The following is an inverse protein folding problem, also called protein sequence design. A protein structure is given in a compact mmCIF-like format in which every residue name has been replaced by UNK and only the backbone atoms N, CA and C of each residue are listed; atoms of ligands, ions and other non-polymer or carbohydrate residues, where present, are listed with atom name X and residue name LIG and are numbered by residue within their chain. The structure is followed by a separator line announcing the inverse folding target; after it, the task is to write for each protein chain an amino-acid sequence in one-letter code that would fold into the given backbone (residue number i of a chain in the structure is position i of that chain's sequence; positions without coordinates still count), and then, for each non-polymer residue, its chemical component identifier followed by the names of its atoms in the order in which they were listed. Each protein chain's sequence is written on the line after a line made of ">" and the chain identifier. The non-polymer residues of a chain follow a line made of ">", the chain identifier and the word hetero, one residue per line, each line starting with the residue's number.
data_IF_312937036704
#
_entry.id   IF_312937036704
#
_cell.length_a   1.000
_cell.length_b   1.000
_cell.length_c   1.000
_cell.angle_alpha   90.00
_cell.angle_beta   90.00
_cell.angle_gamma   90.00
#
_symmetry.space_group_name_H-M   'P 1'
#
loop_
_entity.id
_entity.type
_entity.pdbx_description
1 polymer ?
#
# COMPACT_ATOMS: atom_id res chain seq x y z
N UNK A 1 -22.05 -17.46 -36.79
CA UNK A 1 -20.39 -16.57 -35.99
C UNK A 1 -21.01 -15.80 -35.41
N UNK A 2 -22.39 -14.81 -35.39
CA UNK A 2 -22.26 -14.64 -34.09
C UNK A 2 -23.45 -14.54 -33.14
N UNK A 3 -23.87 -16.10 -33.63
CA UNK A 3 -24.37 -17.04 -31.89
C UNK A 3 -22.74 -17.47 -31.41
N UNK A 4 -21.79 -17.85 -31.82
CA UNK A 4 -21.05 -18.35 -31.10
C UNK A 4 -20.56 -17.27 -30.05
N UNK A 5 -20.44 -15.78 -30.35
CA UNK A 5 -19.53 -14.76 -30.22
C UNK A 5 -20.69 -14.28 -28.64
N UNK A 6 -21.87 -13.95 -28.98
CA UNK A 6 -23.28 -14.24 -28.05
C UNK A 6 -23.32 -15.18 -26.50
N UNK A 7 -22.75 -16.56 -27.54
CA UNK A 7 -22.74 -17.91 -26.07
C UNK A 7 -21.41 -17.72 -25.63
N UNK A 8 -20.78 -17.40 -25.99
CA UNK A 8 -19.43 -16.89 -25.38
C UNK A 8 -19.34 -15.39 -23.97
N UNK A 9 -20.44 -14.93 -24.55
CA UNK A 9 -20.58 -13.68 -23.78
C UNK A 9 -21.60 -13.88 -22.29
N UNK A 10 -22.49 -14.69 -22.70
CA UNK A 10 -23.21 -15.58 -22.08
C UNK A 10 -23.17 -16.35 -20.70
N UNK A 11 -21.62 -17.32 -20.86
CA UNK A 11 -20.97 -17.65 -20.10
C UNK A 11 -21.06 -17.14 -18.77
N UNK A 12 -20.71 -15.76 -19.07
CA UNK A 12 -20.28 -15.28 -17.80
C UNK A 12 -21.31 -14.26 -17.67
N UNK A 13 -22.01 -14.39 -16.01
CA UNK A 13 -23.15 -13.55 -16.06
C UNK A 13 -23.01 -12.07 -15.24
N UNK A 14 -23.21 -10.80 -15.94
CA UNK A 14 -23.08 -9.77 -15.31
C UNK A 14 -23.30 -9.60 -13.77
N UNK A 15 -22.92 -9.75 -12.53
CA UNK A 15 -23.28 -9.65 -11.38
C UNK A 15 -23.44 -8.04 -10.68
N UNK A 16 -23.00 -6.87 -11.78
CA UNK A 16 -22.57 -5.89 -11.58
C UNK A 16 -24.37 -5.45 -11.16
N UNK A 17 -25.29 -5.88 -11.61
CA UNK A 17 -27.07 -5.67 -11.65
C UNK A 17 -27.30 -6.21 -10.51
N UNK A 18 -26.66 -6.83 -9.56
CA UNK A 18 -27.37 -7.34 -8.34
C UNK A 18 -27.89 -6.47 -7.40
N UNK A 19 -28.77 -6.86 -6.42
CA UNK A 19 -29.17 -6.19 -5.43
C UNK A 19 -27.95 -5.74 -4.43
N UNK A 20 -28.22 -4.83 -4.14
CA UNK A 20 -27.40 -3.47 -3.31
C UNK A 20 -26.97 -4.07 -1.55
N UNK A 21 -27.52 -5.03 -1.42
CA UNK A 21 -27.80 -5.95 -0.24
C UNK A 21 -26.50 -7.05 -0.21
N UNK A 22 -25.91 -7.28 -1.33
CA UNK A 22 -24.58 -8.11 -1.53
C UNK A 22 -23.64 -6.79 -1.15
N UNK A 23 -23.30 -6.24 -2.04
CA UNK A 23 -22.14 -5.04 -2.27
C UNK A 23 -22.49 -4.00 -2.89
N UNK A 24 -22.50 -2.72 -2.74
CA UNK A 24 -23.10 -1.27 -3.31
C UNK A 24 -21.75 -1.32 -4.59
N UNK A 25 -22.02 -1.75 -5.40
CA UNK A 25 -22.08 -1.87 -6.50
C UNK A 25 -21.23 -0.68 -7.19
N UNK A 26 -21.89 0.97 -7.39
CA UNK A 26 -21.50 2.12 -7.32
C UNK A 26 -20.30 2.01 -6.64
N UNK A 27 -19.62 1.82 -5.42
CA UNK A 27 -18.75 1.94 -4.90
C UNK A 27 -17.57 1.27 -5.15
N UNK A 28 -17.46 -0.16 -5.68
CA UNK A 28 -16.80 -0.87 -6.43
C UNK A 28 -16.13 -0.29 -7.38
N UNK A 29 -17.34 0.53 -8.28
CA UNK A 29 -17.09 0.78 -9.20
C UNK A 29 -16.12 2.06 -9.36
N UNK A 30 -16.43 2.92 -8.32
CA UNK A 30 -15.59 4.36 -7.86
C UNK A 30 -14.11 3.85 -7.53
N UNK A 31 -14.12 2.57 -6.86
CA UNK A 31 -12.91 2.51 -5.91
C UNK A 31 -11.60 2.21 -7.24
N UNK A 32 -12.33 0.92 -8.24
CA UNK A 32 -11.48 0.92 -9.91
C UNK A 32 -11.07 2.04 -10.61
N UNK A 33 -12.35 2.68 -11.12
CA UNK A 33 -12.00 3.68 -11.86
C UNK A 33 -11.17 4.89 -11.18
N UNK A 34 -10.84 4.83 -9.72
CA UNK A 34 -9.68 5.79 -8.71
C UNK A 34 -8.21 5.30 -9.12
N UNK A 35 -8.46 3.86 -8.64
CA UNK A 35 -6.96 3.22 -8.74
C UNK A 35 -6.44 3.44 -10.40
N UNK A 36 -7.56 2.85 -11.53
CA UNK A 36 -6.74 3.26 -12.79
C UNK A 36 -6.57 4.87 -13.07
N UNK A 37 -7.13 5.48 -12.93
CA UNK A 37 -6.97 6.60 -12.70
C UNK A 37 -5.23 7.04 -12.20
N UNK A 38 -5.53 7.19 -10.87
CA UNK A 38 -4.50 7.22 -10.00
C UNK A 38 -3.06 6.56 -11.16
N UNK A 39 -3.33 5.31 -11.30
CA UNK A 39 -2.23 4.95 -11.81
C UNK A 39 -1.42 5.13 -13.24
N UNK A 40 -2.53 5.48 -13.59
CA UNK A 40 -2.09 6.04 -14.83
C UNK A 40 -1.27 7.95 -14.87
N UNK A 41 -1.80 8.56 -13.65
CA UNK A 41 -1.41 9.49 -13.24
C UNK A 41 0.43 9.24 -12.79
N UNK A 42 0.74 8.32 -12.19
CA UNK A 42 1.61 7.87 -11.28
C UNK A 42 2.03 6.56 -12.33
N UNK A 43 2.93 6.22 -13.45
CA UNK A 43 2.80 5.17 -14.11
C UNK A 43 4.17 4.47 -13.70
N UNK A 44 4.87 5.05 -12.53
CA UNK A 44 6.18 4.05 -11.86
C UNK A 44 5.22 3.47 -10.42
N UNK A 45 4.17 3.80 -9.90
CA UNK A 45 3.79 3.10 -8.88
C UNK A 45 2.60 1.68 -9.94
N UNK A 46 2.70 0.53 -8.62
CA UNK A 46 2.14 0.08 -8.86
C UNK A 46 0.66 -0.49 -8.18
N UNK A 47 -0.13 -1.52 -7.96
CA UNK A 47 -1.10 -1.78 -7.41
C UNK A 47 -0.44 -1.95 -5.86
N UNK A 48 0.58 -2.51 -5.75
CA UNK A 48 0.80 -2.86 -4.53
C UNK A 48 1.42 -2.04 -3.84
N UNK A 49 2.37 -1.00 -4.38
CA UNK A 49 3.01 0.39 -4.06
C UNK A 49 1.86 1.39 -3.23
N UNK A 50 0.55 1.68 -4.02
CA UNK A 50 -0.24 1.83 -3.42
C UNK A 50 -0.93 1.52 -2.27
N UNK A 51 -1.39 0.40 -2.48
CA UNK A 51 -1.65 -0.17 -1.10
C UNK A 51 -1.04 -0.53 0.15
N UNK A 52 0.20 -0.41 -0.08
CA UNK A 52 1.12 -0.92 0.93
C UNK A 52 1.15 0.80 1.47
N UNK A 53 1.01 1.61 1.01
CA UNK A 53 1.09 3.20 1.10
C UNK A 53 -0.23 3.45 2.11
N UNK A 54 -1.73 3.00 1.51
CA UNK A 54 -2.70 2.81 2.41
C UNK A 54 -2.31 2.27 4.09
N UNK A 55 -1.65 1.50 4.22
CA UNK A 55 -1.38 1.10 5.54
C UNK A 55 -0.46 1.64 6.74
N UNK A 56 0.62 2.34 5.54
CA UNK A 56 1.64 3.37 5.96
C UNK A 56 1.09 4.41 6.48
N UNK A 57 -0.25 4.74 5.82
CA UNK A 57 -0.51 6.04 5.97
C UNK A 57 -1.33 6.90 7.43
N UNK A 58 -1.70 5.76 8.22
CA UNK A 58 -1.83 5.87 9.39
C UNK A 58 -0.64 5.62 10.82
N UNK A 59 0.43 5.67 10.15
CA UNK A 59 2.02 5.85 10.79
C UNK A 59 2.63 6.82 10.79
N UNK A 60 2.92 7.64 11.65
CA UNK A 60 3.76 8.21 11.35
C UNK A 60 5.48 7.28 11.11
N UNK A 61 5.59 6.30 11.74
CA UNK A 61 6.65 6.18 11.38
C UNK A 61 6.50 4.09 11.31
N UNK A 62 6.80 3.26 11.18
CA UNK A 62 7.34 2.03 10.62
C UNK A 62 8.76 1.60 10.47
N UNK A 63 8.57 -0.03 10.94
CA UNK A 63 9.87 -0.36 10.72
C UNK A 63 9.35 -1.85 9.75
N UNK A 64 10.54 -2.00 8.99
CA UNK A 64 10.69 -3.69 8.14
C UNK A 64 9.85 -4.61 8.69
N UNK A 65 10.14 -4.89 10.15
CA UNK A 65 9.59 -5.97 10.77
C UNK A 65 7.88 -5.75 11.07
N UNK A 66 7.44 -4.53 11.20
CA UNK A 66 6.39 -4.31 10.89
C UNK A 66 5.69 -4.38 9.85
N UNK A 67 6.15 -3.93 8.68
CA UNK A 67 5.64 -4.29 7.80
C UNK A 67 5.10 -5.55 6.82
N UNK A 68 6.67 -6.49 7.52
CA UNK A 68 6.46 -7.98 7.01
C UNK A 68 5.42 -8.26 7.68
N UNK A 69 4.91 -8.31 8.66
CA UNK A 69 4.38 -8.96 9.86
C UNK A 69 3.07 -8.53 9.19
N UNK A 70 2.23 -7.01 8.91
CA UNK A 70 1.05 -6.77 8.54
C UNK A 70 0.81 -7.01 7.10
N UNK A 71 1.85 -7.01 6.17
CA UNK A 71 1.79 -6.66 5.05
C UNK A 71 2.10 -8.34 4.09
N UNK A 72 2.26 -9.69 5.35
CA UNK A 72 2.20 -11.10 4.60
C UNK A 72 3.54 -10.96 3.83
N UNK A 73 4.71 -10.61 3.81
CA UNK A 73 5.42 -10.57 3.02
C UNK A 73 6.81 -10.83 4.38
N UNK A 74 8.02 -11.69 3.83
CA UNK A 74 9.33 -11.85 4.73
C UNK A 74 9.90 -10.73 4.19
N UNK A 75 10.94 -9.91 5.42
CA UNK A 75 11.36 -9.03 5.75
C UNK A 75 12.64 -8.90 4.34
N UNK A 76 13.11 -9.50 3.76
CA UNK A 76 13.87 -9.24 2.37
C UNK A 76 12.64 -8.97 1.53
N UNK A 77 12.14 -9.62 1.25
CA UNK A 77 10.84 -9.46 -0.13
C UNK A 77 10.20 -8.21 0.10
N UNK A 78 9.41 -7.72 1.29
CA UNK A 78 8.78 -6.32 1.68
C UNK A 78 9.73 -5.47 1.32
N UNK A 79 11.24 -5.70 1.81
CA UNK A 79 12.34 -4.55 1.88
C UNK A 79 12.86 -3.98 0.49
N UNK A 80 12.88 -5.35 -0.23
CA UNK A 80 13.57 -5.49 -1.82
C UNK A 80 12.30 -4.89 -2.69
N UNK A 81 11.00 -5.43 -2.18
CA UNK A 81 9.93 -4.87 -3.48
C UNK A 81 9.32 -4.17 -3.02
N UNK A 82 8.83 -3.67 -1.95
CA UNK A 82 8.15 -2.30 -1.80
C UNK A 82 8.75 -1.12 -0.78
N UNK A 83 9.41 -0.96 0.08
CA UNK A 83 9.98 -0.36 0.63
C UNK A 83 11.32 0.31 -0.24
N UNK A 84 12.07 -0.20 -0.72
CA UNK A 84 13.45 0.41 -1.39
C UNK A 84 12.68 1.10 -2.26
N UNK A 85 12.07 0.72 -3.42
CA UNK A 85 11.30 1.12 -4.56
C UNK A 85 10.24 2.39 -4.26
N UNK A 86 9.96 2.20 -3.36
CA UNK A 86 8.99 3.34 -2.82
C UNK A 86 10.29 4.66 -2.23
N UNK A 87 11.48 4.13 -1.96
CA UNK A 87 12.16 5.51 -1.25
C UNK A 87 12.83 5.68 -2.66
N UNK A 88 13.46 5.23 -3.65
CA UNK A 88 13.80 5.80 -4.74
C UNK A 88 13.20 6.65 -5.28
N UNK A 89 12.07 6.22 -5.10
CA UNK A 89 10.74 7.31 -5.88
C UNK A 89 10.23 8.20 -4.97
N UNK A 90 11.06 7.99 -3.77
CA UNK A 90 10.46 8.99 -3.01
C UNK A 90 9.21 9.40 -2.10
N UNK A 91 8.45 8.50 -1.60
CA UNK A 91 7.24 8.35 -1.34
C UNK A 91 7.61 7.71 0.09
N UNK A 92 8.39 7.04 0.36
CA UNK A 92 9.22 6.50 1.60
C UNK A 92 10.25 7.25 2.07
N UNK A 93 10.58 7.29 3.43
CA UNK A 93 12.27 8.13 3.85
C UNK A 93 12.10 7.40 4.90
N UNK A 94 13.80 7.44 5.25
CA UNK A 94 14.42 6.66 6.36
C UNK A 94 15.08 7.80 7.18
N UNK A 95 14.69 7.28 8.28
CA UNK A 95 15.42 7.89 9.34
C UNK A 95 16.28 6.70 10.16
N UNK A 96 17.52 7.46 10.75
CA UNK A 96 18.13 6.90 12.11
C UNK A 96 18.63 7.72 13.54
N UNK A 97 17.71 7.15 14.06
CA UNK A 97 17.82 8.28 15.32
C UNK A 97 18.84 6.91 16.72
N UNK A 98 19.50 7.91 17.11
CA UNK A 98 20.44 7.09 18.22
C UNK A 98 19.57 7.03 19.64
N UNK A 99 19.65 5.97 19.82
CA UNK A 99 19.17 5.17 21.03
C UNK A 99 18.97 6.12 22.14
N UNK A 100 18.92 5.98 23.11
CA UNK A 100 19.33 5.94 24.76
C UNK A 100 19.31 4.69 25.30
N UNK A 101 19.53 4.28 26.23
CA UNK A 101 19.69 2.88 27.05
C UNK A 101 18.10 2.53 27.11
N UNK A 102 17.52 3.57 27.75
CA UNK A 102 16.27 3.23 28.41
C UNK A 102 15.47 3.20 27.02
N UNK A 103 15.28 3.76 25.78
CA UNK A 103 14.94 3.55 24.81
C UNK A 103 14.76 2.26 24.33
N UNK A 104 15.79 1.64 24.24
CA UNK A 104 16.00 -0.01 23.15
C UNK A 104 15.09 -1.20 23.75
N UNK A 105 14.13 -1.30 24.86
CA UNK A 105 13.78 -2.26 25.57
C UNK A 105 12.21 -2.10 25.37
N UNK A 106 11.92 -0.71 25.16
CA UNK A 106 10.06 -0.32 25.43
C UNK A 106 9.88 -0.24 24.00
N UNK A 107 10.29 -0.23 22.89
CA UNK A 107 10.22 0.48 21.47
C UNK A 107 9.66 -0.95 20.81
N UNK A 108 9.03 -1.51 20.84
CA UNK A 108 8.28 -3.09 20.24
C UNK A 108 8.70 -3.02 19.03
N UNK A 109 8.30 -1.72 18.17
CA UNK A 109 7.96 -1.86 16.51
C UNK A 109 9.39 -1.33 16.24
N UNK A 110 10.53 -0.97 17.16
CA UNK A 110 11.89 -0.94 16.25
C UNK A 110 13.24 -1.62 16.90
N UNK A 111 12.45 -3.22 17.82
CA UNK A 111 13.07 -3.39 18.04
C UNK A 111 14.23 -4.43 17.53
N UNK A 112 13.63 -5.04 15.75
CA UNK A 112 14.25 -5.72 15.24
C UNK A 112 15.19 -4.83 13.81
N UNK A 113 14.63 -3.55 14.40
CA UNK A 113 15.86 -2.44 13.44
C UNK A 113 16.56 -1.67 14.24
N UNK A 114 16.89 -2.62 15.47
CA UNK A 114 18.21 -1.51 16.31
C UNK A 114 19.30 -2.10 15.27
N UNK A 115 20.05 -1.41 15.38
CA UNK A 115 21.90 -1.89 15.20
C UNK A 115 22.56 -1.40 15.75
N UNK A 116 23.21 -1.72 17.05
CA UNK A 116 24.25 -0.92 17.99
C UNK A 116 23.45 0.22 18.71
N UNK A 117 23.52 1.40 18.62
CA UNK A 117 22.91 2.76 19.59
C UNK A 117 21.81 3.14 18.71
N UNK A 118 22.02 2.81 17.33
CA UNK A 118 20.55 3.58 16.28
C UNK A 118 19.39 2.49 16.35
N UNK A 119 18.16 3.25 15.90
CA UNK A 119 17.54 2.47 15.48
C UNK A 119 17.15 2.83 14.47
N UNK A 120 16.13 2.27 12.96
CA UNK A 120 15.87 2.39 11.71
C UNK A 120 14.42 2.43 11.65
N UNK A 121 13.66 3.79 11.44
CA UNK A 121 12.37 3.52 11.18
C UNK A 121 12.56 4.32 9.41
N UNK A 122 11.14 4.13 9.21
CA UNK A 122 10.92 4.68 7.98
C UNK A 122 9.33 5.39 7.79
N UNK A 123 9.32 6.31 7.20
CA UNK A 123 8.03 6.56 6.89
C UNK A 123 7.38 7.24 5.86
N UNK A 124 5.94 7.42 5.52
CA UNK A 124 5.56 8.28 4.38
C UNK A 124 6.06 9.50 3.97
N UNK A 125 6.81 10.03 3.32
CA UNK A 125 7.06 11.15 2.59
C UNK A 125 5.73 12.34 2.39
N UNK A 126 5.91 13.74 2.38
CA UNK A 126 4.97 14.45 2.33
C UNK A 126 4.46 13.90 0.88
N UNK A 127 5.61 13.69 -0.56
CA UNK A 127 4.84 12.97 -1.68
C UNK A 127 4.03 12.05 -1.41
N UNK A 128 4.51 11.11 -0.73
CA UNK A 128 3.32 10.02 -0.36
C UNK A 128 2.54 10.09 0.03
N UNK A 129 1.87 11.18 1.33
CA UNK A 129 0.97 11.21 2.01
C UNK A 129 -0.05 11.77 1.28
N UNK A 130 0.52 12.60 0.11
CA UNK A 130 -0.21 13.83 -0.67
C UNK A 130 -0.96 12.51 -2.17
N UNK A 131 0.23 11.95 -1.93
CA UNK A 131 -0.30 10.44 -3.44
C UNK A 131 -1.31 10.02 -2.68
N UNK A 132 -1.57 9.30 -1.61
CA UNK A 132 -2.82 9.05 -0.89
C UNK A 132 -3.89 9.43 -0.55
N UNK A 133 -3.82 10.93 -0.34
CA UNK A 133 -4.69 12.23 -0.50
C UNK A 133 -5.78 12.41 -1.52
N UNK A 134 -4.94 12.27 -2.80
CA UNK A 134 -5.32 12.00 -3.99
C UNK A 134 -6.28 10.72 -4.09
N UNK A 135 -5.60 10.05 -4.36
CA UNK A 135 -6.00 8.35 -4.31
C UNK A 135 -7.74 8.56 -3.20
N UNK A 136 -7.71 8.79 -2.29
CA UNK A 136 -8.88 8.82 -1.54
C UNK A 136 -9.56 9.60 -2.46
N UNK A 137 -9.50 11.53 -2.37
CA UNK A 137 -10.17 12.46 -3.10
C UNK A 137 -10.85 11.90 -4.38
N UNK A 138 -10.03 10.90 -5.14
CA UNK A 138 -10.90 10.08 -6.32
C UNK A 138 -11.83 9.19 -6.17
N UNK A 139 -12.07 8.91 -5.09
CA UNK A 139 -13.10 7.58 -4.62
C UNK A 139 -14.86 7.92 -4.89
#
# INVERSE_FOLDING_TARGET
>A
MGKSTVKKKRMFRDMSKLPAKYVKQNHLKNLRAAMNDFLEDNPSLTRGYVYFMLYAYDLEFFTISWASENYQMSRGNIADRIIYPLMSLGYIYKVFDKLSPSQTLEDHLFRDETKYNYRVRYGLSQKGRLAVQRFYNSL
#
